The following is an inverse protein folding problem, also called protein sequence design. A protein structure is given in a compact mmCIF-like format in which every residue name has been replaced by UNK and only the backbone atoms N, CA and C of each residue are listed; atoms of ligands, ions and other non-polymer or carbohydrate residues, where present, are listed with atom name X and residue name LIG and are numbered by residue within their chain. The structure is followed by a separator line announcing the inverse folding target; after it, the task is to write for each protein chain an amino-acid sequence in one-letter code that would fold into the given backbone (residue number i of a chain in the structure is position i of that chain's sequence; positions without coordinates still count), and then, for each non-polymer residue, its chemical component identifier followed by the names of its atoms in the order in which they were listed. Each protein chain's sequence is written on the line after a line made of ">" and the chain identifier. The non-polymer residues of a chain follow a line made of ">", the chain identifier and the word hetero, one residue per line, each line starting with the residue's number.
data_IF_400242671637
#
_entry.id   IF_400242671637
#
_cell.length_a   1.000
_cell.length_b   1.000
_cell.length_c   1.000
_cell.angle_alpha   90.00
_cell.angle_beta   90.00
_cell.angle_gamma   90.00
#
_symmetry.space_group_name_H-M   'P 1'
#
loop_
_entity.id
_entity.type
_entity.pdbx_description
1 polymer ?
#
# COMPACT_ATOMS: atom_id res chain seq x y z
N UNK A 1 -7.15 -3.31 -14.12
CA UNK A 1 -7.22 -3.27 -12.70
C UNK A 1 -8.41 -2.09 -12.48
N UNK A 2 -8.37 -1.33 -12.98
CA UNK A 2 -9.20 0.38 -12.47
C UNK A 2 -10.61 0.19 -12.99
N UNK A 3 -10.62 -0.27 -14.46
CA UNK A 3 -12.10 -0.51 -14.93
C UNK A 3 -12.73 -1.53 -13.82
N UNK A 4 -12.02 -2.63 -13.22
CA UNK A 4 -12.71 -3.82 -12.79
C UNK A 4 -13.11 -3.06 -11.34
N UNK A 5 -12.85 -2.06 -10.84
CA UNK A 5 -13.35 -1.57 -9.63
C UNK A 5 -14.52 -1.09 -9.35
N UNK A 6 -15.45 -1.79 -8.57
CA UNK A 6 -16.58 -1.65 -8.47
C UNK A 6 -17.05 -0.41 -7.21
N UNK A 7 -17.94 0.50 -6.82
CA UNK A 7 -18.17 0.81 -6.00
C UNK A 7 -19.13 0.70 -4.76
N UNK A 8 -19.95 -0.69 -5.78
CA UNK A 8 -20.97 -1.35 -4.23
C UNK A 8 -20.05 -2.39 -3.86
N UNK A 9 -18.92 -2.47 -4.37
CA UNK A 9 -18.24 -3.72 -3.56
C UNK A 9 -17.06 -3.07 -2.82
N UNK A 10 -16.24 -1.90 -3.07
CA UNK A 10 -15.01 -1.69 -2.76
C UNK A 10 -15.63 -0.34 -1.66
N UNK A 11 -15.19 -0.18 -0.67
CA UNK A 11 -15.84 1.18 0.26
C UNK A 11 -14.82 1.92 -0.15
N UNK A 12 -13.24 2.12 -0.05
CA UNK A 12 -12.02 2.61 -0.36
C UNK A 12 -11.30 2.02 -1.33
N UNK A 13 -10.44 2.39 -1.93
CA UNK A 13 -9.27 1.97 -2.56
C UNK A 13 -8.06 3.04 -2.67
N UNK A 14 -6.73 2.05 -1.94
CA UNK A 14 -5.96 2.41 -2.01
C UNK A 14 -4.85 2.58 -2.58
N UNK A 15 -4.28 3.47 -3.57
CA UNK A 15 -3.24 3.15 -4.62
C UNK A 15 -1.63 3.25 -3.70
N UNK A 16 -0.65 2.52 -4.38
CA UNK A 16 0.73 3.18 -3.62
C UNK A 16 1.72 3.16 -5.13
N UNK A 17 2.45 3.99 -5.23
CA UNK A 17 3.96 4.44 -6.11
C UNK A 17 2.99 4.96 -7.46
N UNK A 18 3.86 5.57 -8.03
CA UNK A 18 3.56 6.43 -9.17
C UNK A 18 2.52 5.62 -10.46
N UNK A 19 2.60 4.56 -10.75
CA UNK A 19 2.00 4.04 -12.44
C UNK A 19 0.72 3.91 -11.23
N UNK A 20 0.41 3.30 -9.95
CA UNK A 20 -1.15 3.09 -9.77
C UNK A 20 -1.95 4.26 -9.34
N UNK A 21 -1.37 5.53 -9.13
CA UNK A 21 -1.80 6.62 -9.28
C UNK A 21 -2.17 7.34 -10.56
N UNK A 22 -1.11 7.40 -11.44
CA UNK A 22 -1.41 7.56 -12.83
C UNK A 22 -2.20 6.85 -13.70
N UNK A 23 -2.12 5.86 -13.44
CA UNK A 23 -3.00 4.86 -14.76
C UNK A 23 -4.58 4.06 -13.87
N UNK A 24 -4.16 3.45 -12.56
CA UNK A 24 -5.66 3.35 -11.61
C UNK A 24 -6.58 4.15 -11.11
N UNK A 25 -5.75 4.91 -10.47
CA UNK A 25 -6.30 5.55 -9.18
C UNK A 25 -7.80 6.70 -10.33
N UNK A 26 -7.05 7.30 -11.50
CA UNK A 26 -8.26 8.10 -12.39
C UNK A 26 -9.12 7.24 -12.39
N UNK A 27 -8.66 6.16 -13.27
CA UNK A 27 -10.19 4.98 -13.63
C UNK A 27 -10.99 4.66 -13.04
N UNK A 28 -10.25 4.13 -11.73
CA UNK A 28 -11.33 3.74 -10.32
C UNK A 28 -11.54 4.94 -10.14
N UNK A 29 -11.49 5.93 -10.02
CA UNK A 29 -12.61 7.14 -9.69
C UNK A 29 -13.40 7.45 -10.74
N UNK A 30 -13.20 7.55 -11.90
CA UNK A 30 -14.46 7.62 -13.17
C UNK A 30 -15.06 6.46 -12.73
N UNK A 31 -14.95 5.27 -12.14
CA UNK A 31 -16.07 4.14 -12.18
C UNK A 31 -16.65 5.26 -10.75
N UNK A 32 -16.36 5.68 -10.24
CA UNK A 32 -17.52 6.08 -9.11
C UNK A 32 -16.55 5.50 -7.87
N UNK A 33 -15.36 4.75 -7.42
CA UNK A 33 -15.10 4.64 -6.55
C UNK A 33 -14.52 5.69 -5.46
N UNK A 34 -13.87 5.76 -4.26
CA UNK A 34 -13.38 6.44 -3.73
C UNK A 34 -11.62 5.79 -3.52
N UNK A 35 -10.79 6.77 -4.24
CA UNK A 35 -9.91 6.58 -4.29
C UNK A 35 -8.91 7.25 -3.48
N UNK A 36 -7.42 6.66 -2.79
CA UNK A 36 -6.56 8.19 -2.10
C UNK A 36 -5.29 7.14 -2.48
N UNK A 37 -4.27 8.06 -2.85
CA UNK A 37 -3.18 7.38 -3.55
C UNK A 37 -1.72 8.29 -2.52
N UNK A 38 -1.18 6.96 -1.99
CA UNK A 38 0.17 7.70 -1.47
C UNK A 38 1.69 6.69 -2.48
N UNK A 39 2.49 7.83 -2.34
CA UNK A 39 3.87 7.31 -3.11
C UNK A 39 4.27 6.17 -2.15
N UNK A 40 4.25 5.86 -0.97
CA UNK A 40 4.78 5.03 -0.67
C UNK A 40 4.00 3.74 0.38
N UNK A 41 4.40 2.44 0.65
CA UNK A 41 3.47 1.62 1.21
C UNK A 41 3.69 1.79 2.93
N UNK A 42 4.66 1.95 3.97
CA UNK A 42 4.61 2.99 5.10
C UNK A 42 4.09 3.88 5.18
N UNK A 43 3.59 5.12 3.91
CA UNK A 43 3.06 6.45 4.10
C UNK A 43 1.25 5.61 4.22
N UNK A 44 0.79 4.65 3.69
CA UNK A 44 -0.57 4.11 2.99
C UNK A 44 -1.03 3.27 4.76
N UNK A 45 0.65 2.43 4.69
CA UNK A 45 0.35 2.03 6.56
C UNK A 45 0.09 2.83 8.01
N UNK A 46 0.61 4.12 7.37
CA UNK A 46 0.44 5.24 8.91
C UNK A 46 -1.12 5.86 8.83
N UNK A 47 -1.50 6.02 7.30
CA UNK A 47 -2.70 6.37 7.10
C UNK A 47 -4.08 5.36 7.77
N UNK A 48 -3.54 4.48 7.28
CA UNK A 48 -4.85 3.40 7.86
C UNK A 48 -4.44 3.17 9.24
N UNK A 49 -3.58 3.16 9.44
CA UNK A 49 -3.16 3.00 11.15
C UNK A 49 -4.06 4.14 12.10
N UNK A 50 -4.06 5.09 11.90
CA UNK A 50 -4.82 6.75 12.17
C UNK A 50 -5.99 6.65 11.70
N UNK A 51 -6.66 6.14 11.00
CA UNK A 51 -7.47 6.10 10.11
C UNK A 51 -9.28 5.75 11.21
N UNK A 52 -10.24 6.17 11.03
CA UNK A 52 -11.32 5.46 11.82
C UNK A 52 -12.10 4.14 10.74
N UNK A 53 -11.23 3.41 9.96
CA UNK A 53 -11.54 2.39 9.30
C UNK A 53 -11.73 1.11 10.37
N UNK A 54 -12.80 0.78 10.77
CA UNK A 54 -12.91 -0.04 11.97
C UNK A 54 -13.85 -1.39 11.02
N UNK A 55 -14.01 -2.44 11.50
CA UNK A 55 -14.34 -3.80 10.92
C UNK A 55 -14.30 -4.10 9.71
N UNK A 56 -13.67 -3.60 9.12
CA UNK A 56 -12.91 -3.59 7.60
C UNK A 56 -12.35 -5.00 7.07
N UNK A 57 -12.54 -5.86 6.07
CA UNK A 57 -11.09 -6.67 5.07
C UNK A 57 -10.40 -5.75 4.29
N UNK A 58 -9.38 -6.12 4.51
CA UNK A 58 -8.23 -5.15 3.41
C UNK A 58 -7.35 -5.94 2.92
N UNK A 59 -7.72 -5.81 1.26
CA UNK A 59 -6.99 -6.53 0.33
C UNK A 59 -5.68 -6.05 0.28
N UNK A 60 -4.49 -6.41 0.15
CA UNK A 60 -3.15 -6.07 -0.23
C UNK A 60 -2.91 -6.61 -1.52
N UNK A 61 -2.53 -5.79 -2.25
CA UNK A 61 -1.84 -6.35 -3.43
C UNK A 61 -1.08 -5.95 -4.29
N UNK A 62 0.39 -6.29 -4.44
CA UNK A 62 1.19 -5.17 -4.89
C UNK A 62 2.17 -6.46 -5.77
N UNK A 63 2.82 -5.55 -6.56
CA UNK A 63 4.36 -6.57 -7.77
C UNK A 63 5.05 -6.92 -6.25
N UNK A 64 6.19 -8.07 -6.90
CA UNK A 64 7.11 -8.99 -5.75
C UNK A 64 7.99 -7.85 -5.88
N UNK A 65 8.20 -6.74 -6.36
CA UNK A 65 9.54 -5.50 -5.92
C UNK A 65 8.67 -3.84 -5.97
N UNK A 66 9.52 -3.03 -6.02
CA UNK A 66 9.72 -1.87 -6.07
C UNK A 66 8.42 -0.81 -5.51
N UNK A 67 7.53 -1.48 -4.59
CA UNK A 67 7.20 -1.04 -3.56
C UNK A 67 6.49 -1.22 -2.10
N UNK A 68 6.99 -3.07 -2.10
CA UNK A 68 6.88 -3.54 -0.87
C UNK A 68 5.65 -3.72 -0.01
N UNK A 69 4.53 -3.76 -0.41
CA UNK A 69 3.22 -3.50 0.25
C UNK A 69 3.03 -4.17 1.81
N UNK A 70 3.81 -5.28 1.94
CA UNK A 70 3.58 -5.67 3.55
C UNK A 70 4.08 -5.02 4.43
N UNK A 71 5.11 -3.64 3.60
CA UNK A 71 5.13 -2.95 5.04
C UNK A 71 4.29 -1.53 5.18
N UNK A 72 3.23 -1.57 4.17
CA UNK A 72 1.98 -1.01 4.72
C UNK A 72 1.04 -1.40 5.93
N UNK A 73 1.10 -3.36 6.30
CA UNK A 73 0.45 -4.16 7.04
C UNK A 73 1.17 -3.73 8.57
N UNK A 74 2.43 -3.86 8.66
CA UNK A 74 3.14 -3.86 9.82
C UNK A 74 2.44 -3.04 10.62
N UNK A 75 2.05 -1.69 10.35
CA UNK A 75 1.41 -1.06 11.53
C UNK A 75 0.20 -1.26 11.82
N UNK A 76 -0.56 -2.27 11.58
CA UNK A 76 -2.24 -2.68 11.43
C UNK A 76 -1.99 -3.69 12.31
N UNK A 77 -0.81 -4.63 12.36
CA UNK A 77 -0.62 -5.86 13.07
C UNK A 77 -0.79 -5.50 14.49
N UNK A 78 -1.83 -6.60 15.20
CA UNK A 78 -2.74 -5.93 16.84
C UNK A 78 -1.26 -7.20 17.22
N UNK A 79 -0.56 -7.88 16.75
CA UNK A 79 0.70 -7.79 17.27
C UNK A 79 1.62 -7.59 16.61
N UNK A 80 3.04 -6.57 16.82
CA UNK A 80 3.86 -6.00 16.38
C UNK A 80 4.68 -7.36 16.06
N UNK A 81 5.23 -8.61 16.79
CA UNK A 81 5.79 -9.33 16.56
C UNK A 81 5.41 -10.42 15.00
N UNK A 82 3.92 -10.40 14.60
CA UNK A 82 3.48 -11.49 13.83
C UNK A 82 3.83 -10.24 12.54
N UNK A 83 4.83 -9.41 12.62
CA UNK A 83 5.47 -8.82 10.99
C UNK A 83 6.63 -9.64 10.52
N UNK A 84 7.25 -10.61 11.57
CA UNK A 84 8.30 -11.40 10.92
C UNK A 84 7.59 -12.59 10.06
N UNK A 85 6.25 -12.62 10.40
CA UNK A 85 5.44 -13.71 9.20
C UNK A 85 4.96 -13.36 8.05
N UNK A 86 5.13 -12.12 8.02
CA UNK A 86 4.61 -11.50 6.39
C UNK A 86 5.77 -11.70 5.78
N UNK A 87 5.29 -11.52 4.25
CA UNK A 87 6.22 -12.09 3.11
C UNK A 87 7.72 -11.02 2.89
N UNK A 88 8.78 -11.36 2.46
CA UNK A 88 10.24 -10.60 2.60
C UNK A 88 10.51 -10.23 4.11
N UNK A 89 10.59 -10.99 4.81
CA UNK A 89 11.28 -10.41 6.19
C UNK A 89 13.04 -10.77 6.37
N UNK A 90 13.29 -11.58 5.85
CA UNK A 90 14.52 -12.07 6.13
C UNK A 90 15.74 -11.05 5.92
N UNK A 91 16.64 -10.82 6.33
CA UNK A 91 17.70 -9.93 6.45
C UNK A 91 17.96 -9.53 5.14
N UNK A 92 18.02 -10.19 4.17
CA UNK A 92 18.04 -9.93 2.58
C UNK A 92 17.08 -8.72 2.52
N UNK A 93 16.00 -9.63 2.18
CA UNK A 93 15.11 -8.29 1.73
C UNK A 93 15.01 -7.17 2.40
N UNK A 94 15.01 -7.09 4.13
CA UNK A 94 15.31 -5.91 4.46
C UNK A 94 16.60 -4.85 3.56
N UNK A 95 17.30 -5.38 3.80
CA UNK A 95 18.57 -4.76 2.83
C UNK A 95 18.36 -4.08 1.93
N UNK A 96 17.05 -4.89 0.92
CA UNK A 96 16.67 -4.50 -0.86
C UNK A 96 15.61 -3.57 -0.57
N UNK A 97 14.98 -3.97 0.29
CA UNK A 97 14.02 -2.47 1.35
C UNK A 97 14.19 -1.52 1.36
N UNK A 98 15.82 -1.33 2.64
CA UNK A 98 16.30 -0.32 2.56
C UNK A 98 17.12 0.47 1.53
N UNK A 99 17.77 -0.26 0.78
CA UNK A 99 18.04 0.52 -0.47
C UNK A 99 16.69 1.35 -1.17
N UNK A 100 16.10 0.51 -1.61
CA UNK A 100 15.26 0.81 -2.64
C UNK A 100 14.29 2.62 -1.82
N UNK A 101 14.13 2.67 -0.48
CA UNK A 101 13.36 3.51 0.17
C UNK A 101 14.28 4.40 0.15
N UNK A 102 15.88 4.31 0.45
CA UNK A 102 16.45 5.70 0.71
C UNK A 102 16.38 6.06 -0.61
N UNK A 103 16.68 5.00 -2.14
CA UNK A 103 16.36 5.82 -3.67
C UNK A 103 15.19 6.69 -3.70
N UNK A 104 14.16 6.42 -3.06
CA UNK A 104 12.85 7.20 -3.20
C UNK A 104 12.67 8.52 -2.68
N UNK A 105 13.32 8.32 -1.26
CA UNK A 105 13.79 9.48 -1.00
C UNK A 105 14.26 10.98 -1.31
N UNK A 106 15.69 10.07 -1.88
CA UNK A 106 16.38 11.02 -2.67
C UNK A 106 15.55 11.63 -4.19
N UNK A 107 14.55 10.44 -4.30
CA UNK A 107 13.75 10.89 -5.90
C UNK A 107 13.00 12.22 -5.68
N UNK A 108 12.49 12.57 -4.54
CA UNK A 108 11.63 13.56 -3.67
C UNK A 108 12.49 14.70 -3.31
N UNK A 109 13.29 14.95 -2.91
CA UNK A 109 14.23 16.33 -3.05
C UNK A 109 14.56 17.07 -4.55
#
# INVERSE_FOLDING_TARGET
>A
IGKLCDPKQLALIITVGNLSKTYLAPVAEANGCKVISFHSAPEAGEFLKNSDIKDATILFKGSQGGIYLEEAIKPLLKNPADSQKLVRQSSNWQRIKAKFYDSLDQSRQ
#
